data_IF_479927112388
#
_entry.id   IF_479927112388
#
_cell.length_a   1.000
_cell.length_b   1.000
_cell.length_c   1.000
_cell.angle_alpha   90.00
_cell.angle_beta   90.00
_cell.angle_gamma   90.00
#
_symmetry.space_group_name_H-M   'P 1'
#
loop_
_entity.id
_entity.type
_entity.pdbx_description
1 polymer ?
#
# COMPACT_ATOMS: atom_id res chain seq x y z
N UNK A 1 -27.98 -47.56 -23.83
CA UNK A 1 -28.26 -46.43 -23.95
C UNK A 1 -27.79 -45.41 -22.80
N UNK A 2 -27.06 -44.47 -23.00
CA UNK A 2 -26.91 -42.90 -22.34
C UNK A 2 -27.54 -42.43 -22.07
N UNK A 3 -28.28 -42.27 -20.83
CA UNK A 3 -29.29 -41.58 -20.09
C UNK A 3 -28.44 -40.08 -19.91
N UNK A 4 -28.40 -38.91 -20.91
CA UNK A 4 -27.87 -38.11 -20.41
C UNK A 4 -28.79 -37.62 -19.15
N UNK A 5 -28.75 -36.97 -18.41
CA UNK A 5 -29.49 -35.91 -17.13
C UNK A 5 -29.01 -34.67 -17.44
N UNK A 6 -29.85 -33.98 -17.86
CA UNK A 6 -29.79 -32.75 -18.60
C UNK A 6 -30.30 -31.48 -17.57
N UNK A 7 -29.78 -30.49 -17.26
CA UNK A 7 -29.97 -29.63 -15.88
C UNK A 7 -31.25 -28.97 -16.37
N UNK A 8 -31.63 -29.11 -15.25
CA UNK A 8 -33.35 -28.12 -15.42
C UNK A 8 -32.86 -26.29 -15.55
N UNK A 9 -33.99 -25.88 -15.80
CA UNK A 9 -34.02 -24.51 -15.87
C UNK A 9 -34.40 -23.96 -14.58
N UNK A 10 -34.82 -24.94 -13.70
CA UNK A 10 -34.96 -24.36 -12.02
C UNK A 10 -33.82 -24.52 -11.34
N UNK A 11 -32.87 -25.15 -11.32
CA UNK A 11 -31.22 -25.36 -11.03
C UNK A 11 -30.47 -24.49 -11.40
N UNK A 12 -30.83 -24.36 -12.53
CA UNK A 12 -29.48 -22.61 -12.78
C UNK A 12 -30.23 -21.44 -12.27
N UNK A 13 -31.36 -21.39 -12.45
CA UNK A 13 -31.99 -20.11 -11.86
C UNK A 13 -32.02 -19.97 -10.37
N UNK A 14 -31.97 -20.98 -9.53
CA UNK A 14 -31.43 -20.89 -7.84
C UNK A 14 -29.95 -20.91 -8.00
N UNK A 15 -29.18 -21.40 -8.56
CA UNK A 15 -27.56 -21.15 -8.98
C UNK A 15 -27.29 -19.81 -8.79
N UNK A 16 -27.94 -19.04 -9.93
CA UNK A 16 -27.25 -17.71 -10.49
C UNK A 16 -28.34 -16.75 -9.13
N UNK A 17 -29.57 -17.17 -8.53
CA UNK A 17 -29.73 -16.52 -7.35
C UNK A 17 -28.82 -16.18 -6.23
N UNK A 18 -28.60 -17.59 -5.61
CA UNK A 18 -27.81 -17.56 -4.49
C UNK A 18 -26.59 -16.81 -5.07
N UNK A 19 -25.69 -17.11 -5.98
CA UNK A 19 -24.43 -16.28 -6.73
C UNK A 19 -24.93 -14.73 -6.57
N UNK A 20 -26.08 -14.08 -6.82
CA UNK A 20 -26.25 -12.86 -6.60
C UNK A 20 -26.34 -12.27 -5.47
N UNK A 21 -27.27 -12.91 -4.86
CA UNK A 21 -26.88 -12.31 -3.15
C UNK A 21 -25.45 -12.52 -2.95
N UNK A 22 -25.16 -13.44 -2.97
CA UNK A 22 -23.55 -13.72 -2.40
C UNK A 22 -23.13 -12.64 -2.72
N UNK A 23 -23.02 -12.05 -3.72
CA UNK A 23 -22.23 -11.23 -4.36
C UNK A 23 -22.28 -9.91 -4.29
N UNK A 24 -23.10 -9.18 -3.41
CA UNK A 24 -23.93 -8.35 -2.95
C UNK A 24 -22.88 -8.02 -1.97
N UNK A 25 -22.59 -9.12 -0.70
CA UNK A 25 -21.63 -8.88 0.28
C UNK A 25 -20.04 -9.52 0.36
N UNK A 26 -20.34 -10.13 -0.76
CA UNK A 26 -18.52 -10.57 -1.05
C UNK A 26 -17.57 -8.93 -1.37
N UNK A 27 -17.97 -8.32 -2.81
CA UNK A 27 -17.52 -7.57 -3.52
C UNK A 27 -16.96 -5.90 -2.54
N UNK A 28 -17.97 -5.45 -1.55
CA UNK A 28 -16.97 -4.62 -0.43
C UNK A 28 -16.14 -5.14 -0.03
N UNK A 29 -16.09 -6.03 0.77
CA UNK A 29 -15.32 -6.79 1.88
C UNK A 29 -13.92 -7.02 0.44
N UNK A 30 -14.13 -7.39 -0.40
CA UNK A 30 -13.08 -7.63 -1.36
C UNK A 30 -12.33 -6.02 -1.80
N UNK A 31 -13.30 -5.07 -2.26
CA UNK A 31 -12.51 -3.71 -1.95
C UNK A 31 -11.72 -2.93 -1.10
N UNK A 32 -12.07 -3.62 0.17
CA UNK A 32 -11.34 -2.99 1.81
C UNK A 32 -9.95 -3.93 1.70
N UNK A 33 -10.06 -4.83 1.76
CA UNK A 33 -9.29 -6.05 1.53
C UNK A 33 -7.88 -5.91 0.02
N UNK A 34 -8.03 -4.92 -0.63
CA UNK A 34 -7.24 -4.72 -2.31
C UNK A 34 -6.87 -3.30 -1.30
N UNK A 35 -7.75 -2.34 -0.73
CA UNK A 35 -7.11 -1.06 -0.56
C UNK A 35 -6.22 -1.15 0.64
N UNK A 36 -6.15 -2.29 1.11
CA UNK A 36 -5.20 -2.58 2.65
C UNK A 36 -4.06 -3.31 2.00
N UNK A 37 -4.36 -3.86 1.09
CA UNK A 37 -2.84 -4.99 0.75
C UNK A 37 -2.05 -3.72 -0.30
N UNK A 38 -2.95 -2.35 -0.99
CA UNK A 38 -2.40 -1.59 -1.63
C UNK A 38 -1.87 -0.89 -0.63
N UNK A 39 -2.08 -0.45 0.65
CA UNK A 39 -1.26 0.55 1.65
C UNK A 39 0.03 -0.26 2.30
N UNK A 40 -0.21 -1.45 2.19
CA UNK A 40 0.74 -2.39 2.49
C UNK A 40 2.13 -2.48 1.36
N UNK A 41 1.46 -2.56 0.23
CA UNK A 41 2.80 -2.57 -0.48
C UNK A 41 3.13 -1.51 -0.74
N UNK A 42 2.56 -0.16 -0.77
CA UNK A 42 3.30 0.83 -0.87
C UNK A 42 4.36 1.30 0.62
N UNK A 43 4.12 1.05 1.79
CA UNK A 43 4.69 0.89 2.73
C UNK A 43 6.47 0.40 2.90
N UNK A 44 5.65 -1.33 2.28
CA UNK A 44 7.15 -1.93 1.92
C UNK A 44 7.90 -1.63 0.80
N UNK A 45 7.68 -1.02 -0.24
CA UNK A 45 8.50 -0.31 -1.13
C UNK A 45 9.56 0.91 -0.36
N UNK A 46 9.05 1.61 0.08
CA UNK A 46 9.53 2.97 1.00
C UNK A 46 10.16 2.37 2.00
N UNK A 47 9.78 1.35 2.75
CA UNK A 47 10.74 0.60 3.87
C UNK A 47 11.82 0.02 3.40
N UNK A 48 11.84 -0.47 2.29
CA UNK A 48 13.25 -0.91 1.57
C UNK A 48 14.49 0.06 1.15
N UNK A 49 13.86 0.79 1.37
CA UNK A 49 15.10 2.31 1.00
C UNK A 49 15.86 2.81 2.32
N UNK A 50 14.84 2.69 3.66
CA UNK A 50 15.60 2.89 4.98
C UNK A 50 17.13 2.84 4.65
N UNK A 51 18.03 1.30 4.62
CA UNK A 51 19.40 0.90 4.72
C UNK A 51 20.10 1.67 4.04
N UNK A 52 19.52 1.81 2.68
CA UNK A 52 20.31 3.19 2.26
C UNK A 52 20.46 4.18 1.94
N UNK A 53 19.19 4.61 2.64
CA UNK A 53 19.43 5.97 3.25
C UNK A 53 20.10 6.21 4.28
N UNK A 54 20.18 5.35 5.38
CA UNK A 54 20.80 5.11 6.54
C UNK A 54 22.11 5.31 6.27
N UNK A 55 22.71 4.53 4.74
CA UNK A 55 23.92 4.42 4.26
C UNK A 55 24.72 5.98 3.89
N UNK A 56 23.81 6.40 3.18
CA UNK A 56 24.16 8.05 2.37
C UNK A 56 24.10 8.96 3.75
N UNK A 57 23.34 8.67 4.37
CA UNK A 57 23.33 9.95 5.72
C UNK A 57 24.53 9.30 6.94
N UNK A 58 24.84 8.21 6.51
CA UNK A 58 26.39 7.77 7.40
C UNK A 58 27.69 8.16 6.87
N UNK A 59 27.68 8.25 5.27
CA UNK A 59 28.54 8.96 4.45
C UNK A 59 28.51 10.41 4.42
N UNK A 60 27.75 11.06 5.26
CA UNK A 60 28.13 12.56 5.40
C UNK A 60 27.06 13.41 4.21
N UNK A 61 26.38 12.42 3.08
CA UNK A 61 25.81 13.16 2.00
C UNK A 61 24.25 13.44 2.32
N UNK A 62 23.68 14.29 1.42
CA UNK A 62 21.82 14.09 2.25
C UNK A 62 21.19 13.56 1.07
N UNK A 63 20.78 12.55 1.23
CA UNK A 63 20.00 11.55 1.09
C UNK A 63 18.99 12.05 -0.45
N UNK A 64 18.84 11.80 -1.28
CA UNK A 64 17.89 11.93 -2.36
C UNK A 64 17.17 10.54 -2.97
N UNK A 65 16.11 10.81 -3.71
CA UNK A 65 15.67 9.39 -4.19
C UNK A 65 16.77 8.65 -4.88
N UNK A 66 17.27 9.28 -5.85
CA UNK A 66 18.61 8.92 -6.65
C UNK A 66 19.35 8.28 -5.73
N UNK A 67 20.20 8.99 -5.11
CA UNK A 67 21.24 8.73 -4.13
C UNK A 67 20.93 7.00 -3.22
N UNK A 68 19.32 7.05 -2.99
CA UNK A 68 19.03 5.94 -2.12
C UNK A 68 18.71 4.96 -3.21
N UNK A 69 18.91 4.89 -4.38
CA UNK A 69 18.64 4.17 -5.05
C UNK A 69 17.42 3.53 -5.33
N UNK A 70 16.50 4.83 -5.39
CA UNK A 70 14.68 4.51 -5.52
C UNK A 70 14.30 5.04 -7.19
N UNK A 71 13.92 4.07 -7.59
CA UNK A 71 12.47 4.37 -8.90
C UNK A 71 11.39 5.37 -8.29
N UNK A 72 10.73 6.46 -9.38
CA UNK A 72 9.83 6.52 -9.17
C UNK A 72 8.96 7.12 -10.54
N UNK A 73 8.23 7.23 -10.90
CA UNK A 73 6.81 5.94 -10.01
C UNK A 73 7.02 4.94 -10.56
N UNK A 74 6.51 3.75 -9.30
CA UNK A 74 6.14 2.13 -9.38
C UNK A 74 4.96 2.08 -9.86
N UNK A 75 5.03 0.83 -9.56
CA UNK A 75 3.34 0.35 -9.92
C UNK A 75 2.39 0.96 -8.91
N UNK A 76 2.88 0.74 -7.79
CA UNK A 76 2.24 1.39 -6.53
C UNK A 76 2.11 2.34 -5.53
N UNK A 77 3.33 3.40 -5.84
CA UNK A 77 3.77 4.70 -5.32
C UNK A 77 4.26 5.30 -6.60
N UNK A 78 3.99 6.81 -6.11
CA UNK A 78 5.15 7.71 -6.59
C UNK A 78 6.08 8.19 -5.05
N UNK A 79 7.24 7.58 -5.21
CA UNK A 79 7.99 7.65 -4.23
C UNK A 79 8.96 8.80 -4.09
N UNK A 80 8.93 9.45 -3.14
CA UNK A 80 10.19 10.83 -2.66
C UNK A 80 10.65 10.44 -1.69
N UNK A 81 12.05 11.08 -1.96
CA UNK A 81 12.86 10.85 -0.39
C UNK A 81 13.86 12.10 -0.24
N UNK A 82 14.23 12.53 1.11
CA UNK A 82 15.06 13.28 1.30
C UNK A 82 15.53 13.69 2.23
N UNK A 83 17.04 14.10 2.97
CA UNK A 83 17.16 13.79 4.24
C UNK A 83 18.38 15.31 4.04
N UNK A 84 18.85 15.45 5.35
CA UNK A 84 19.96 16.22 5.55
C UNK A 84 20.72 15.80 6.89
N UNK A 85 21.79 15.39 5.99
CA UNK A 85 23.45 14.64 7.26
C UNK A 85 23.83 14.98 8.13
N UNK A 86 23.62 16.80 7.91
CA UNK A 86 24.29 17.26 9.18
C UNK A 86 23.02 17.43 10.67
N UNK A 87 21.81 17.25 10.47
CA UNK A 87 21.38 17.00 11.34
C UNK A 87 20.54 15.83 11.93
N UNK A 88 20.73 15.07 10.90
CA UNK A 88 20.64 12.89 10.67
C UNK A 88 18.63 13.08 10.55
N UNK A 89 17.93 14.03 10.20
CA UNK A 89 16.91 14.12 9.79
C UNK A 89 16.42 13.35 8.10
N UNK A 90 15.45 13.35 8.07
CA UNK A 90 14.61 12.82 6.51
C UNK A 90 13.58 12.00 6.70
N UNK A 91 12.65 11.85 5.20
CA UNK A 91 11.80 11.88 4.96
C UNK A 91 11.76 10.24 3.84
N UNK A 92 10.83 9.45 3.50
CA UNK A 92 10.78 8.98 2.85
C UNK A 92 8.85 8.24 2.28
N UNK A 93 8.65 9.11 1.42
CA UNK A 93 7.28 9.19 0.82
C UNK A 93 6.38 8.33 0.11
N UNK A 94 5.88 8.16 0.05
CA UNK A 94 4.53 7.40 -0.92
C UNK A 94 3.69 7.81 -1.33
N UNK A 95 3.56 8.25 -2.52
CA UNK A 95 1.58 9.00 -3.07
C UNK A 95 1.28 7.27 -3.07
N UNK A 96 0.47 6.80 -3.66
CA UNK A 96 -0.19 5.87 -3.75
C UNK A 96 -0.98 5.60 -5.14
N UNK A 97 -0.58 5.17 -6.06
CA UNK A 97 -1.08 4.99 -7.06
C UNK A 97 -1.85 3.59 -7.58
N UNK A 98 -2.49 3.57 -8.62
CA UNK A 98 -3.37 2.14 -8.69
C UNK A 98 -4.05 1.60 -7.71
N UNK A 99 -4.82 1.94 -6.87
CA UNK A 99 -5.38 1.55 -6.11
C UNK A 99 -6.99 2.01 -6.02
N UNK A 100 -7.34 1.21 -5.13
CA UNK A 100 -9.01 1.89 -4.81
C UNK A 100 -9.21 3.14 -4.62
N UNK A 101 -10.62 3.99 -4.54
CA UNK A 101 -10.81 5.38 -4.47
C UNK A 101 -10.39 5.59 -2.65
N UNK A 102 -10.65 4.72 -1.69
CA UNK A 102 -10.71 5.37 -0.11
C UNK A 102 -9.02 5.56 -0.17
N UNK A 103 -8.17 5.01 -0.98
CA UNK A 103 -6.69 5.12 -1.05
C UNK A 103 -5.84 5.54 -1.60
N UNK A 104 -6.38 6.08 -2.72
CA UNK A 104 -6.26 6.24 -3.98
C UNK A 104 -5.32 7.71 -3.93
N UNK A 105 -4.45 8.02 -4.23
CA UNK A 105 -3.71 9.23 -3.78
C UNK A 105 -3.43 9.75 -2.61
N UNK A 106 -3.57 8.95 -1.24
CA UNK A 106 -3.16 8.80 0.11
C UNK A 106 -1.94 8.61 -0.09
N UNK A 107 -1.06 9.46 1.45
CA UNK A 107 0.51 9.70 1.60
C UNK A 107 0.47 8.47 2.19
N UNK A 108 1.74 7.96 2.39
CA UNK A 108 2.49 6.70 3.61
C UNK A 108 3.77 7.97 3.68
N UNK A 109 4.46 8.07 4.78
CA UNK A 109 4.86 8.93 5.03
C UNK A 109 6.23 8.44 6.04
N UNK A 110 7.77 7.78 6.01
CA UNK A 110 8.50 7.78 6.93
C UNK A 110 9.68 8.75 6.93
N UNK A 111 9.37 9.08 8.45
CA UNK A 111 10.16 10.24 8.99
C UNK A 111 11.35 10.07 9.94
N UNK A 112 12.59 10.25 9.42
CA UNK A 112 13.84 9.70 10.39
C UNK A 112 14.06 10.87 11.51
N UNK A 113 14.34 10.20 12.81
CA UNK A 113 15.03 11.60 13.78
C UNK A 113 16.16 10.60 14.22
N UNK A 114 17.36 11.27 14.24
CA UNK A 114 18.75 10.93 15.19
C UNK A 114 18.46 10.40 16.32
N UNK A 115 17.39 10.80 17.30
CA UNK A 115 17.00 10.26 18.31
C UNK A 115 16.01 9.07 18.33
N UNK A 116 14.97 9.26 17.91
CA UNK A 116 13.71 8.54 18.41
C UNK A 116 13.76 7.07 16.98
N UNK A 117 14.76 7.55 16.11
CA UNK A 117 14.65 6.51 15.22
C UNK A 117 13.42 6.76 13.84
N UNK A 118 12.86 5.88 13.07
CA UNK A 118 11.79 5.82 12.36
C UNK A 118 10.97 5.95 12.56
N UNK A 119 10.01 7.14 12.44
CA UNK A 119 8.07 6.73 12.64
C UNK A 119 7.32 6.75 11.33
N UNK A 120 6.16 6.35 11.19
CA UNK A 120 5.34 5.83 9.82
C UNK A 120 4.02 7.00 10.16
N UNK A 121 3.80 7.93 9.62
CA UNK A 121 2.33 8.32 9.35
C UNK A 121 1.73 8.31 8.04
N UNK A 122 0.59 8.50 8.20
CA UNK A 122 0.11 7.93 6.70
C UNK A 122 -1.34 8.78 7.02
N UNK A 123 -1.79 9.44 5.36
CA UNK A 123 -2.86 10.09 5.35
C UNK A 123 -4.14 8.88 4.94
N UNK A 124 -4.02 8.09 5.02
CA UNK A 124 -5.15 6.48 5.02
C UNK A 124 -5.99 6.79 6.09
N UNK A 125 -7.21 6.49 5.94
CA UNK A 125 -7.91 6.31 7.46
C UNK A 125 -7.78 5.25 8.08
N UNK A 126 -7.81 5.29 9.65
CA UNK A 126 -7.45 3.98 10.21
C UNK A 126 -7.87 2.56 9.56
N UNK A 127 -9.16 2.68 9.01
CA UNK A 127 -10.20 0.97 8.86
C UNK A 127 -8.53 0.73 7.43
N UNK A 128 -7.59 1.22 7.26
CA UNK A 128 -6.95 0.88 6.06
C UNK A 128 -5.35 1.28 6.18
N UNK A 129 -5.30 1.57 7.53
CA UNK A 129 -3.78 1.87 7.86
C UNK A 129 -3.12 0.74 8.23
N UNK A 130 -2.04 0.62 7.61
CA UNK A 130 -1.06 -0.81 7.77
C UNK A 130 -0.38 -0.56 9.89
N UNK A 131 -0.52 -1.77 9.83
CA UNK A 131 0.24 -1.94 11.38
C UNK A 131 1.79 -1.10 11.34
N UNK A 132 1.67 0.02 12.53
CA UNK A 132 2.82 0.71 12.90
C UNK A 132 2.98 2.51 12.51
N UNK A 133 1.78 2.49 11.33
CA UNK A 133 1.79 3.52 10.97
C UNK A 133 0.30 4.23 11.58
N UNK A 134 1.08 5.86 12.28
CA UNK A 134 -0.40 6.46 12.38
C UNK A 134 -0.88 7.21 11.37
N UNK A 135 -2.13 6.80 11.75
CA UNK A 135 -3.28 8.09 10.70
C UNK A 135 -3.26 9.29 11.17
N UNK A 136 -3.17 10.00 10.22
CA UNK A 136 -2.79 11.51 11.04
C UNK A 136 -3.83 12.31 9.90
#
# INVERSE_FOLDING_TARGET
MNTQKGFTLIELLIVVAIIGILATFALPAYSKYQARAKVTAGLAEISALKVNFEDVLNQGVNPDLAKVGGTSPTTNCTITASGTASDGKGTIGCTILNAPAPVLSKTITLTRDPTTGWACTTKVDADYAPGGCVAN
#
